data_IF_954939042609
#
_entry.id   IF_954939042609
#
_cell.length_a   1.000
_cell.length_b   1.000
_cell.length_c   1.000
_cell.angle_alpha   90.00
_cell.angle_beta   90.00
_cell.angle_gamma   90.00
#
_symmetry.space_group_name_H-M   'P 1'
#
loop_
_entity.id
_entity.type
_entity.pdbx_description
1 polymer ?
#
# COMPACT_ATOMS: atom_id res chain seq x y z
N UNK A 1 -11.82 -15.61 -36.42
CA UNK A 1 -11.04 -14.68 -36.73
C UNK A 1 -9.85 -15.09 -35.33
N UNK A 2 -9.16 -15.52 -34.84
CA UNK A 2 -8.46 -15.05 -33.99
C UNK A 2 -7.54 -14.19 -33.99
N UNK A 3 -8.05 -12.91 -33.06
CA UNK A 3 -6.56 -11.94 -32.70
C UNK A 3 -5.90 -12.65 -31.60
N UNK A 4 -4.69 -12.31 -32.42
CA UNK A 4 -3.53 -12.57 -31.85
C UNK A 4 -3.83 -12.11 -30.04
N UNK A 5 -3.19 -12.72 -29.10
CA UNK A 5 -3.39 -12.42 -27.82
C UNK A 5 -2.98 -11.26 -28.07
N UNK A 6 -3.36 -10.32 -26.90
CA UNK A 6 -3.16 -8.81 -26.18
C UNK A 6 -1.92 -8.97 -25.63
N UNK A 7 -0.88 -8.14 -25.29
CA UNK A 7 0.21 -8.14 -24.92
C UNK A 7 -0.05 -7.39 -23.03
N UNK A 8 0.38 -8.12 -22.33
CA UNK A 8 0.43 -6.72 -21.50
C UNK A 8 1.70 -5.72 -21.57
N UNK A 9 0.55 -4.36 -21.38
CA UNK A 9 1.80 -3.01 -21.50
C UNK A 9 1.91 -2.70 -20.19
N UNK A 10 2.80 -2.57 -19.47
CA UNK A 10 3.13 -1.69 -18.32
C UNK A 10 3.86 -0.63 -18.29
N UNK A 11 3.24 0.39 -17.66
CA UNK A 11 3.62 1.79 -17.26
C UNK A 11 3.98 2.13 -16.21
N UNK A 12 4.78 3.24 -15.63
CA UNK A 12 4.64 3.89 -14.46
C UNK A 12 3.38 4.97 -14.99
N UNK A 13 2.57 5.12 -13.44
CA UNK A 13 1.39 5.52 -13.29
C UNK A 13 1.84 7.06 -11.99
N UNK A 14 1.52 7.95 -12.52
CA UNK A 14 1.83 9.13 -11.88
C UNK A 14 0.03 9.67 -10.82
N UNK A 15 0.31 9.65 -9.90
CA UNK A 15 -1.00 10.07 -9.31
C UNK A 15 -1.08 11.52 -9.32
N UNK A 16 -2.06 12.42 -10.02
CA UNK A 16 -1.81 13.77 -10.53
C UNK A 16 -1.80 14.48 -8.79
N UNK A 17 -0.77 14.85 -8.99
CA UNK A 17 -0.76 16.02 -7.34
C UNK A 17 -0.68 15.64 -6.10
N UNK A 18 -0.30 14.36 -6.53
CA UNK A 18 0.07 13.37 -5.22
C UNK A 18 2.07 12.96 -5.42
N UNK A 19 2.34 13.67 -4.05
CA UNK A 19 3.79 13.66 -3.50
C UNK A 19 4.02 12.23 -2.77
N UNK A 20 4.70 11.38 -2.87
CA UNK A 20 5.32 10.20 -2.24
C UNK A 20 6.52 11.21 -1.06
N UNK A 21 6.11 10.73 0.06
CA UNK A 21 6.51 11.16 1.25
C UNK A 21 7.25 9.95 2.06
N UNK A 22 8.78 9.62 2.00
CA UNK A 22 9.53 9.09 3.39
C UNK A 22 9.16 9.47 4.20
N UNK A 23 8.17 8.33 4.72
CA UNK A 23 7.57 8.39 6.45
C UNK A 23 7.87 7.51 6.83
N UNK A 24 8.67 6.15 6.65
CA UNK A 24 9.15 5.01 7.26
C UNK A 24 10.51 5.44 8.36
N UNK A 25 11.36 6.38 7.65
CA UNK A 25 12.53 6.12 8.64
C UNK A 25 12.75 7.77 9.46
N UNK A 26 10.95 8.29 9.37
CA UNK A 26 10.49 9.67 9.95
C UNK A 26 11.33 9.51 11.21
N UNK A 27 12.26 10.67 11.91
CA UNK A 27 12.70 10.18 13.59
C UNK A 27 11.38 10.80 14.80
N UNK A 28 10.79 9.70 15.48
CA UNK A 28 9.99 10.07 16.43
C UNK A 28 10.92 9.52 17.88
N UNK A 29 11.22 10.40 18.94
CA UNK A 29 11.31 10.00 19.89
C UNK A 29 12.99 9.14 19.95
N UNK A 30 13.24 9.42 18.67
CA UNK A 30 15.07 9.18 18.78
C UNK A 30 15.48 7.73 18.27
N UNK A 31 13.97 7.59 17.52
CA UNK A 31 13.81 6.11 16.38
C UNK A 31 13.36 6.08 15.53
N UNK A 32 13.08 5.19 14.61
CA UNK A 32 12.42 5.12 13.29
C UNK A 32 11.07 4.94 13.33
N UNK A 33 10.18 5.39 12.41
CA UNK A 33 8.57 5.51 13.44
C UNK A 33 8.12 3.96 12.91
N UNK A 34 8.67 3.36 12.00
CA UNK A 34 8.23 1.95 11.64
C UNK A 34 8.84 1.26 12.26
N UNK A 35 9.42 1.43 13.42
CA UNK A 35 9.74 0.71 14.59
C UNK A 35 9.02 0.79 16.22
N UNK A 36 8.07 2.14 15.86
CA UNK A 36 7.47 2.35 16.58
C UNK A 36 5.84 2.30 16.39
N UNK A 37 5.56 2.10 15.06
CA UNK A 37 4.40 2.00 15.00
C UNK A 37 3.97 0.62 13.92
N UNK A 38 5.04 0.03 13.56
CA UNK A 38 5.30 -0.91 12.36
C UNK A 38 4.15 -2.33 12.99
N UNK A 39 3.92 -3.43 12.09
CA UNK A 39 3.52 -4.25 12.28
C UNK A 39 4.73 -4.91 13.17
N UNK A 40 5.70 -5.70 13.14
CA UNK A 40 6.54 -5.96 14.07
C UNK A 40 6.88 -6.20 15.33
N UNK A 41 6.36 -4.82 15.98
CA UNK A 41 6.28 -3.90 17.17
C UNK A 41 4.50 -4.90 17.40
N UNK A 42 3.76 -4.32 16.68
CA UNK A 42 2.27 -4.65 17.21
C UNK A 42 2.21 -6.28 17.22
N UNK A 43 2.82 -7.14 16.72
CA UNK A 43 2.72 -8.81 16.51
C UNK A 43 3.60 -9.16 17.62
N UNK A 44 4.68 -8.39 17.88
CA UNK A 44 5.30 -8.48 19.37
C UNK A 44 4.65 -8.46 20.77
N UNK A 45 3.92 -7.27 20.94
CA UNK A 45 2.84 -7.22 21.33
C UNK A 45 2.05 -8.30 22.23
N UNK A 46 0.99 -8.75 20.63
CA UNK A 46 -0.41 -9.63 20.46
C UNK A 46 0.74 -10.96 21.13
N UNK A 47 1.88 -11.20 20.71
CA UNK A 47 2.49 -12.44 21.21
C UNK A 47 2.63 -12.47 22.59
N UNK A 48 3.01 -11.32 23.32
CA UNK A 48 3.37 -11.06 24.55
C UNK A 48 1.47 -11.28 25.70
N UNK A 49 0.95 -11.40 24.52
CA UNK A 49 -0.58 -11.26 25.63
C UNK A 49 -1.78 -9.91 25.32
N UNK A 50 -0.75 -8.98 24.97
CA UNK A 50 -1.36 -7.30 24.93
C UNK A 50 -2.93 -7.62 24.31
N UNK A 51 -4.00 -6.99 24.92
CA UNK A 51 -5.32 -6.93 24.20
C UNK A 51 -5.23 -6.27 23.03
N UNK A 52 -6.17 -6.82 22.10
CA UNK A 52 -6.37 -5.64 20.84
C UNK A 52 -6.55 -4.85 21.22
N UNK A 53 -7.93 -4.25 22.08
CA UNK A 53 -8.50 -2.79 22.63
C UNK A 53 -7.01 -1.83 22.80
N UNK A 54 -5.79 -2.45 23.69
CA UNK A 54 -4.85 -1.70 23.66
C UNK A 54 -3.54 -1.87 23.32
N UNK A 55 -4.05 -2.89 22.08
CA UNK A 55 -2.87 -2.53 21.06
C UNK A 55 -2.50 -1.28 19.70
N UNK A 56 -4.06 -0.64 19.82
CA UNK A 56 -4.08 0.48 19.65
C UNK A 56 -3.36 1.66 20.45
N UNK A 57 -3.65 1.71 21.19
CA UNK A 57 -3.49 2.95 22.44
C UNK A 57 -2.14 2.96 22.43
N UNK A 58 -1.30 1.84 22.26
CA UNK A 58 0.01 1.83 22.40
C UNK A 58 0.40 2.36 21.20
N UNK A 59 0.17 2.85 19.76
CA UNK A 59 0.49 3.06 19.08
C UNK A 59 0.60 4.70 19.16
N UNK A 60 -0.62 5.49 19.33
CA UNK A 60 -0.86 7.17 19.62
C UNK A 60 0.51 7.63 20.30
N UNK A 61 0.96 7.47 20.62
CA UNK A 61 2.11 8.52 21.25
C UNK A 61 3.11 8.79 19.93
N UNK A 62 3.50 7.55 19.29
CA UNK A 62 4.34 7.55 18.65
C UNK A 62 3.61 8.53 17.13
N UNK A 63 2.63 7.99 16.86
CA UNK A 63 1.44 8.56 15.72
C UNK A 63 1.30 9.29 15.87
N UNK A 64 1.00 10.60 16.99
CA UNK A 64 0.72 11.62 16.92
C UNK A 64 1.69 13.08 17.23
N UNK A 65 3.21 12.20 17.71
CA UNK A 65 4.39 12.93 17.65
C UNK A 65 4.84 12.79 15.99
N UNK A 66 4.56 11.63 15.43
CA UNK A 66 4.76 12.04 13.95
C UNK A 66 3.65 12.61 12.94
N UNK A 67 2.44 12.71 13.31
CA UNK A 67 1.42 13.53 12.63
C UNK A 67 1.93 15.39 13.16
N UNK A 68 2.18 15.61 14.37
CA UNK A 68 2.45 17.19 14.62
C UNK A 68 3.72 17.38 13.72
N UNK A 69 4.56 16.69 13.36
CA UNK A 69 6.06 16.92 12.52
C UNK A 69 5.92 17.03 11.38
N UNK A 70 5.23 16.04 10.87
CA UNK A 70 4.22 15.94 9.51
C UNK A 70 3.52 17.25 8.93
N UNK A 71 2.12 17.41 9.60
CA UNK A 71 1.52 18.48 9.50
C UNK A 71 1.86 19.93 9.52
N UNK A 72 2.73 20.13 10.44
CA UNK A 72 3.83 21.37 10.46
C UNK A 72 4.65 21.60 9.40
N UNK A 73 5.43 20.35 8.98
CA UNK A 73 6.58 20.71 8.17
C UNK A 73 5.91 20.69 6.68
N UNK A 74 4.89 20.12 6.18
CA UNK A 74 3.97 20.04 5.27
C UNK A 74 2.58 21.06 4.85
N UNK A 75 2.03 21.60 5.82
CA UNK A 75 1.42 22.60 6.06
C UNK A 75 0.12 22.49 5.49
N UNK A 76 -0.28 20.89 6.01
CA UNK A 76 -1.30 20.01 5.47
C UNK A 76 -2.73 20.77 6.44
N UNK A 77 -4.04 20.63 5.54
CA UNK A 77 -5.18 20.83 6.34
C UNK A 77 -6.42 19.91 6.72
N UNK A 78 -5.61 18.67 6.42
CA UNK A 78 -6.18 17.53 6.88
C UNK A 78 -5.22 16.23 6.83
N UNK A 79 -5.70 15.04 7.59
CA UNK A 79 -4.94 14.14 7.37
C UNK A 79 -5.94 13.03 7.52
N UNK A 80 -5.59 11.83 6.53
CA UNK A 80 -6.50 10.42 6.14
C UNK A 80 -5.48 9.31 6.49
N UNK A 81 -5.67 8.08 6.94
CA UNK A 81 -5.35 7.36 7.82
C UNK A 81 -6.03 5.82 7.18
N UNK A 82 -4.94 4.91 6.95
CA UNK A 82 -5.70 3.86 5.79
C UNK A 82 -4.28 2.61 6.48
N UNK A 83 -4.55 1.79 5.68
CA UNK A 83 -3.82 0.25 6.32
C UNK A 83 -4.64 -0.57 7.48
N UNK A 84 -3.71 -1.92 7.52
CA UNK A 84 -3.99 -2.81 8.33
C UNK A 84 -4.07 -2.64 9.79
N UNK A 85 -3.19 -1.58 10.40
CA UNK A 85 -2.94 -1.11 11.98
C UNK A 85 -4.16 0.28 12.38
N UNK A 86 -5.04 0.46 11.23
CA UNK A 86 -5.78 1.44 11.30
C UNK A 86 -7.67 0.33 11.34
N UNK A 87 -7.27 -1.05 11.15
CA UNK A 87 -8.29 -1.70 11.66
C UNK A 87 -8.30 -2.58 13.15
N UNK A 88 -7.46 -1.72 14.08
CA UNK A 88 -7.40 -2.23 15.47
C UNK A 88 -8.77 -1.79 16.13
N UNK A 89 -8.90 -2.45 17.13
CA UNK A 89 -10.13 -2.23 17.89
C UNK A 89 -10.05 -1.19 18.52
N UNK A 90 -11.05 -0.14 18.27
CA UNK A 90 -10.99 1.27 19.00
C UNK A 90 -9.90 2.14 18.48
N UNK A 91 -9.44 2.07 17.22
CA UNK A 91 -8.27 2.98 16.74
C UNK A 91 -9.00 3.94 16.23
N UNK A 92 -9.92 4.06 15.41
CA UNK A 92 -10.87 5.67 14.87
C UNK A 92 -11.06 6.56 16.52
N UNK A 93 -11.98 6.17 17.64
CA UNK A 93 -11.98 7.02 18.55
C UNK A 93 -10.87 7.41 19.03
N UNK A 94 -9.73 6.29 19.39
CA UNK A 94 -8.68 6.32 20.10
C UNK A 94 -7.78 7.79 19.11
N UNK A 95 -7.62 7.65 18.19
CA UNK A 95 -6.96 8.31 16.98
C UNK A 95 -7.62 9.99 17.36
N UNK A 96 -8.76 10.09 17.40
CA UNK A 96 -9.40 10.85 17.28
C UNK A 96 -9.34 11.68 18.28
N UNK A 97 -9.31 11.03 19.62
CA UNK A 97 -8.83 11.59 20.81
C UNK A 97 -7.65 12.05 21.24
N UNK A 98 -6.39 11.14 20.47
CA UNK A 98 -4.75 11.39 20.42
C UNK A 98 -4.68 12.58 19.56
N UNK A 99 -5.36 13.06 18.77
CA UNK A 99 -4.87 13.65 17.57
C UNK A 99 -5.83 15.23 17.89
N UNK A 100 -6.78 15.67 19.11
CA UNK A 100 -7.54 16.34 19.23
C UNK A 100 -7.06 17.98 18.96
N UNK A 101 -5.63 18.11 19.65
CA UNK A 101 -4.75 19.14 19.32
C UNK A 101 -4.12 19.63 18.44
N UNK A 102 -4.38 18.60 16.73
CA UNK A 102 -3.50 18.79 16.02
C UNK A 102 -3.04 19.52 14.80
N UNK A 103 -4.76 20.50 15.22
CA UNK A 103 -4.83 21.89 14.66
C UNK A 103 -5.46 21.69 13.37
N UNK A 104 -6.08 19.95 12.35
CA UNK A 104 -6.24 19.66 11.59
C UNK A 104 -7.10 18.29 11.90
N UNK A 105 -8.50 18.24 10.93
CA UNK A 105 -9.11 16.88 11.11
C UNK A 105 -8.46 15.80 10.76
N UNK A 106 -8.33 14.85 11.45
CA UNK A 106 -8.05 13.28 11.07
C UNK A 106 -9.13 12.56 10.63
N UNK A 107 -8.74 12.15 9.77
CA UNK A 107 -10.00 11.00 9.66
C UNK A 107 -9.49 9.26 8.97
N UNK A 108 -10.23 8.99 9.52
CA UNK A 108 -9.77 7.27 9.52
C UNK A 108 -10.46 6.53 8.21
N UNK A 109 -10.19 6.17 7.58
CA UNK A 109 -10.77 5.08 5.87
C UNK A 109 -12.08 4.43 6.97
N UNK A 110 -13.48 4.29 6.02
CA UNK A 110 -14.10 3.34 5.84
C UNK A 110 -14.11 2.10 5.51
N UNK A 111 -12.85 1.84 5.19
CA UNK A 111 -13.01 0.66 4.89
C UNK A 111 -10.79 0.38 4.58
N UNK A 112 -10.66 0.71 6.08
CA UNK A 112 -8.88 0.93 5.62
C UNK A 112 -8.14 0.04 5.66
N UNK A 113 -8.64 -1.57 5.41
CA UNK A 113 -7.42 -2.57 4.58
C UNK A 113 -7.56 -2.76 3.32
N UNK A 114 -8.79 -2.19 2.13
CA UNK A 114 -9.19 -1.73 1.23
C UNK A 114 -9.42 -0.91 0.05
N UNK A 115 -9.42 0.47 1.16
CA UNK A 115 -9.62 1.64 0.48
C UNK A 115 -8.75 1.82 -0.54
N UNK A 116 -7.65 1.60 -0.25
CA UNK A 116 -6.04 2.04 -1.53
C UNK A 116 -6.55 0.71 -2.81
N UNK A 117 -7.06 -0.15 -2.59
CA UNK A 117 -7.35 -1.25 -3.93
C UNK A 117 -8.37 -1.07 -4.05
N UNK A 118 -9.56 -0.22 -3.91
CA UNK A 118 -10.90 0.02 -4.08
C UNK A 118 -10.62 1.60 -5.20
N UNK A 119 -9.88 2.15 -4.82
CA UNK A 119 -9.00 3.66 -5.74
C UNK A 119 -8.86 3.38 -7.10
N UNK A 120 -7.91 2.29 -6.76
CA UNK A 120 -7.31 1.33 -8.38
C UNK A 120 -8.17 0.92 -9.35
N UNK A 121 -9.51 1.04 -8.85
CA UNK A 121 -11.00 0.84 -10.14
C UNK A 121 -10.97 2.10 -10.74
N UNK A 122 -10.72 3.64 -10.68
CA UNK A 122 -10.93 4.41 -11.03
C UNK A 122 -9.98 4.78 -11.99
N UNK A 123 -8.27 3.84 -11.52
CA UNK A 123 -7.35 4.28 -12.53
C UNK A 123 -7.38 3.81 -13.64
N UNK A 124 -8.17 2.14 -13.35
CA UNK A 124 -8.06 1.19 -15.17
C UNK A 124 -8.97 1.64 -15.46
N UNK A 125 -9.50 2.38 -16.53
CA UNK A 125 -10.51 2.68 -17.41
C UNK A 125 -10.77 0.65 -18.23
N UNK A 126 -11.21 0.05 -17.35
CA UNK A 126 -11.49 -1.05 -17.91
C UNK A 126 -12.59 -1.70 -17.38
N UNK A 127 -13.18 -3.03 -18.18
CA UNK A 127 -14.65 -3.72 -17.72
C UNK A 127 -14.62 -4.65 -16.40
N UNK A 128 -13.05 -5.29 -16.56
CA UNK A 128 -12.65 -6.33 -15.83
C UNK A 128 -11.14 -6.12 -15.20
N UNK A 129 -11.30 -4.58 -14.20
CA UNK A 129 -10.06 -4.43 -13.67
C UNK A 129 -9.77 -5.63 -12.66
N UNK A 130 -8.63 -5.59 -12.03
CA UNK A 130 -7.96 -5.96 -11.33
C UNK A 130 -7.00 -5.38 -10.43
N UNK A 131 -7.21 -5.02 -9.29
CA UNK A 131 -6.31 -4.07 -8.80
C UNK A 131 -5.85 -5.14 -7.49
N UNK A 132 -4.18 -4.83 -7.04
CA UNK A 132 -3.52 -5.35 -6.16
C UNK A 132 -2.75 -4.42 -5.63
N UNK A 133 -2.72 -3.86 -3.85
CA UNK A 133 -2.06 -3.21 -3.35
C UNK A 133 -1.39 -4.35 -2.44
N UNK A 134 0.32 -4.16 -2.93
CA UNK A 134 1.14 -5.29 -2.31
C UNK A 134 1.32 -4.63 -1.28
N UNK A 135 1.10 -5.13 0.19
CA UNK A 135 1.85 -4.51 1.60
C UNK A 135 2.60 -5.46 1.77
N UNK A 136 3.74 -4.79 2.73
CA UNK A 136 4.67 -5.73 3.30
C UNK A 136 4.42 -6.65 4.06
N UNK A 137 3.02 -7.04 4.58
CA UNK A 137 2.74 -7.89 5.15
C UNK A 137 2.21 -8.91 4.88
N UNK A 138 1.11 -8.45 3.98
CA UNK A 138 -0.27 -9.00 2.92
C UNK A 138 -0.29 -8.01 1.34
N UNK A 139 -0.72 -8.99 0.48
CA UNK A 139 -1.30 -8.54 -0.60
C UNK A 139 -2.74 -8.25 -0.50
N UNK A 140 -3.28 -7.04 -0.62
CA UNK A 140 -5.11 -6.83 -1.02
C UNK A 140 -5.04 -6.69 -2.52
N UNK A 141 -6.28 -7.91 -2.76
CA UNK A 141 -6.35 -7.75 -4.16
C UNK A 141 -7.66 -7.62 -4.41
N UNK A 142 -8.42 -6.83 -5.20
CA UNK A 142 -9.85 -6.99 -5.66
C UNK A 142 -10.20 -6.74 -7.47
N UNK A 143 -11.07 -7.38 -7.47
CA UNK A 143 -12.05 -7.28 -8.90
C UNK A 143 -13.29 -6.93 -8.16
N UNK A 144 -14.57 -6.47 -9.09
CA UNK A 144 -15.63 -6.14 -9.03
C UNK A 144 -16.27 -7.19 -8.72
N UNK A 145 -17.06 -6.88 -7.05
CA UNK A 145 -17.63 -7.88 -6.46
C UNK A 145 -16.97 -9.28 -5.83
N UNK A 146 -15.41 -8.78 -5.72
CA UNK A 146 -14.65 -10.12 -4.98
C UNK A 146 -13.41 -8.90 -4.53
N UNK A 147 -12.85 -9.50 -3.19
CA UNK A 147 -11.86 -8.88 -2.68
C UNK A 147 -11.31 -10.15 -1.90
N UNK A 148 -9.46 -9.93 -1.97
CA UNK A 148 -8.98 -11.18 -1.22
C UNK A 148 -7.96 -10.50 -0.43
N UNK A 149 -7.59 -11.15 0.61
CA UNK A 149 -6.21 -11.44 0.51
C UNK A 149 -5.32 -12.38 0.93
N UNK A 150 -4.18 -12.20 0.99
CA UNK A 150 -3.27 -13.22 0.70
C UNK A 150 -2.04 -12.64 2.12
N UNK A 151 -1.73 -13.71 2.77
CA UNK A 151 -0.75 -13.29 4.01
C UNK A 151 0.66 -13.73 3.40
N UNK A 152 1.36 -12.71 3.32
CA UNK A 152 3.11 -13.06 3.19
C UNK A 152 3.61 -14.04 4.37
N UNK A 153 3.84 -15.35 3.81
CA UNK A 153 4.73 -16.33 4.49
C UNK A 153 5.95 -15.74 5.38
N UNK A 154 6.38 -15.39 6.49
CA UNK A 154 7.36 -15.15 6.61
C UNK A 154 8.55 -16.55 6.70
N UNK A 155 8.09 -17.83 6.59
CA UNK A 155 8.94 -18.44 6.59
C UNK A 155 9.71 -18.93 4.92
N UNK A 156 8.96 -18.37 4.11
CA UNK A 156 8.94 -18.78 2.63
C UNK A 156 9.42 -17.53 2.06
N UNK A 157 9.24 -16.22 2.74
CA UNK A 157 9.49 -15.22 1.95
C UNK A 157 9.67 -14.41 3.22
N UNK A 158 10.92 -14.67 3.75
CA UNK A 158 11.22 -13.89 5.05
C UNK A 158 11.37 -12.18 4.52
N UNK A 159 11.32 -10.77 5.88
CA UNK A 159 11.27 -9.62 5.50
C UNK A 159 13.10 -9.46 5.54
N UNK A 160 13.34 -8.72 4.47
CA UNK A 160 14.74 -8.38 3.76
C UNK A 160 15.01 -6.83 4.30
N UNK A 161 15.31 -6.64 5.58
CA UNK A 161 15.14 -5.03 6.00
C UNK A 161 16.22 -4.11 4.89
N UNK A 162 15.93 -2.96 4.44
CA UNK A 162 16.39 -1.88 3.98
C UNK A 162 18.05 -1.79 4.27
N UNK A 163 19.01 -1.96 3.61
CA UNK A 163 20.72 -1.91 4.12
C UNK A 163 21.06 -3.25 4.72
N UNK A 164 20.29 -4.76 4.88
CA UNK A 164 20.29 -5.90 5.14
C UNK A 164 21.21 -6.32 3.88
N UNK A 165 22.26 -7.12 4.03
CA UNK A 165 23.14 -8.11 2.90
C UNK A 165 22.08 -8.83 2.10
N UNK A 166 21.65 -8.99 0.62
CA UNK A 166 20.22 -9.47 -0.25
C UNK A 166 21.15 -11.33 -0.08
N UNK A 167 20.67 -12.02 -0.35
CA UNK A 167 20.66 -13.36 -0.73
C UNK A 167 21.61 -13.77 -2.17
N UNK A 168 22.59 -14.15 -2.23
CA UNK A 168 23.58 -13.93 -3.33
C UNK A 168 22.45 -14.73 -4.39
N UNK A 169 21.83 -15.72 -4.12
CA UNK A 169 21.02 -16.78 -5.27
C UNK A 169 19.97 -16.12 -5.75
N UNK A 170 19.72 -15.20 -4.79
CA UNK A 170 18.46 -14.64 -5.95
C UNK A 170 17.15 -15.31 -5.42
N UNK A 171 17.07 -16.13 -4.39
CA UNK A 171 15.84 -16.65 -4.49
C UNK A 171 14.41 -16.20 -3.84
N UNK A 172 14.79 -14.93 -2.80
CA UNK A 172 13.74 -13.99 -2.57
C UNK A 172 12.98 -13.01 -3.43
N UNK A 173 14.09 -12.78 -4.91
CA UNK A 173 13.03 -12.40 -5.64
C UNK A 173 12.46 -13.62 -6.36
N UNK A 174 12.36 -14.45 -6.91
CA UNK A 174 11.92 -15.35 -7.47
C UNK A 174 10.28 -15.78 -6.28
N UNK A 175 10.72 -16.04 -4.95
CA UNK A 175 9.97 -15.86 -4.19
C UNK A 175 8.64 -15.05 -4.10
N UNK A 176 8.85 -14.17 -4.40
CA UNK A 176 8.49 -12.91 -4.10
C UNK A 176 7.66 -12.64 -5.31
N UNK A 177 7.96 -12.70 -6.84
CA UNK A 177 7.59 -12.71 -7.78
C UNK A 177 6.30 -13.80 -7.93
N UNK A 178 6.60 -14.98 -7.23
CA UNK A 178 5.74 -16.46 -7.06
C UNK A 178 4.49 -15.97 -6.36
N UNK A 179 4.63 -15.44 -5.22
CA UNK A 179 3.39 -14.52 -4.13
C UNK A 179 2.89 -13.67 -5.26
N UNK A 180 2.97 -12.76 -5.53
CA UNK A 180 2.28 -11.53 -6.14
C UNK A 180 1.57 -12.57 -7.17
N UNK A 181 2.16 -13.10 -8.40
CA UNK A 181 1.42 -13.61 -9.51
C UNK A 181 0.70 -15.01 -9.01
N UNK A 182 0.75 -15.51 -8.20
CA UNK A 182 -0.61 -16.12 -7.28
C UNK A 182 -1.71 -15.09 -6.76
N UNK A 183 -0.98 -14.04 -6.00
CA UNK A 183 -2.35 -13.60 -5.79
C UNK A 183 -3.23 -13.06 -6.88
N UNK A 184 -2.95 -12.50 -7.94
CA UNK A 184 -3.15 -12.24 -9.40
C UNK A 184 -4.21 -13.19 -10.05
N UNK A 185 -3.66 -14.40 -9.99
CA UNK A 185 -4.23 -15.79 -10.28
C UNK A 185 -5.36 -16.31 -9.60
N UNK A 186 -4.77 -15.92 -8.75
CA UNK A 186 -6.36 -16.47 -7.43
C UNK A 186 -7.36 -15.44 -7.12
N UNK A 187 -7.14 -14.57 -7.36
CA UNK A 187 -8.24 -13.25 -7.70
C UNK A 187 -9.16 -13.50 -9.47
N UNK A 188 -8.26 -14.20 -10.25
CA UNK A 188 -9.10 -14.26 -11.69
C UNK A 188 -9.41 -15.63 -11.57
N UNK A 189 -9.73 -15.89 -10.55
CA UNK A 189 -10.43 -17.70 -10.39
C UNK A 189 -11.78 -17.34 -10.38
N UNK A 190 -12.72 -18.26 -11.24
CA UNK A 190 -14.30 -18.08 -11.56
C UNK A 190 -14.26 -17.29 -12.32
N UNK A 191 -13.77 -16.15 -13.37
CA UNK A 191 -13.91 -15.15 -14.52
C UNK A 191 -14.40 -15.79 -15.66
N UNK A 192 -14.66 -17.10 -15.47
CA UNK A 192 -15.65 -18.47 -16.74
C UNK A 192 -14.90 -17.99 -17.82
N UNK A 193 -15.19 -17.29 -18.85
CA UNK A 193 -14.24 -16.98 -20.59
C UNK A 193 -14.54 -15.36 -19.82
N UNK A 194 -14.69 -14.65 -19.41
CA UNK A 194 -14.08 -13.38 -18.90
C UNK A 194 -12.81 -13.32 -18.93
N UNK A 195 -12.12 -12.09 -20.04
CA UNK A 195 -10.80 -11.85 -19.94
C UNK A 195 -10.38 -10.69 -19.28
N UNK A 196 -9.04 -10.38 -18.02
CA UNK A 196 -8.65 -9.81 -17.90
C UNK A 196 -8.35 -8.61 -18.87
N UNK A 197 -9.08 -7.26 -18.46
CA UNK A 197 -8.80 -5.98 -19.68
C UNK A 197 -7.53 -5.00 -18.97
N UNK A 198 -7.23 -4.69 -17.64
CA UNK A 198 -6.66 -4.17 -17.29
C UNK A 198 -6.01 -4.30 -15.75
N UNK A 199 -4.93 -3.79 -15.25
CA UNK A 199 -4.43 -4.28 -13.65
C UNK A 199 -3.94 -2.90 -13.50
N UNK A 200 -4.54 -2.68 -12.30
CA UNK A 200 -3.21 -1.50 -11.11
C UNK A 200 -2.45 -2.60 -10.25
N UNK A 201 -1.29 -1.95 -10.48
CA UNK A 201 -0.48 -2.82 -9.60
C UNK A 201 0.34 -1.96 -8.43
N UNK A 202 0.05 -1.66 -7.62
CA UNK A 202 0.85 -0.80 -6.33
C UNK A 202 1.73 -1.79 -6.03
N UNK A 203 3.09 -1.44 -5.72
CA UNK A 203 4.17 -2.15 -5.05
C UNK A 203 4.74 -0.74 -3.98
N UNK A 204 5.07 -1.75 -2.78
CA UNK A 204 5.39 -1.12 -1.46
C UNK A 204 7.07 -0.27 -1.43
N UNK A 205 7.10 0.63 -2.84
CA UNK A 205 8.38 0.56 -3.24
C UNK A 205 8.20 1.99 -3.86
N UNK A 206 9.31 3.34 -3.93
CA UNK A 206 9.87 3.78 -4.74
C UNK A 206 9.83 2.56 -6.09
N UNK A 207 9.35 3.50 -7.42
CA UNK A 207 9.53 3.26 -8.60
C UNK A 207 9.96 3.88 -9.72
N UNK A 208 11.05 3.90 -10.21
CA UNK A 208 11.65 4.76 -11.90
C UNK A 208 10.13 5.03 -12.67
N UNK A 209 10.49 5.56 -13.83
CA UNK A 209 9.98 5.82 -14.97
C UNK A 209 10.18 4.34 -15.84
N UNK A 210 11.38 3.22 -15.74
CA UNK A 210 11.42 1.89 -16.27
C UNK A 210 11.15 0.79 -15.27
N UNK A 211 10.13 1.42 -14.64
CA UNK A 211 9.72 0.62 -13.47
C UNK A 211 10.21 -0.39 -12.18
N UNK A 212 11.84 -0.15 -12.66
CA UNK A 212 12.84 -0.51 -11.57
C UNK A 212 12.26 -0.28 -10.22
N UNK A 213 12.39 -1.29 -9.34
CA UNK A 213 11.63 -1.18 -7.79
C UNK A 213 13.10 -0.33 -7.03
N UNK A 214 12.59 0.78 -6.37
CA UNK A 214 13.49 0.83 -4.87
C UNK A 214 13.29 0.10 -3.93
N UNK A 215 14.33 0.61 -2.55
CA UNK A 215 14.15 0.11 -1.56
C UNK A 215 12.72 -0.60 -0.79
N UNK A 216 12.31 -1.61 0.13
CA UNK A 216 11.25 -2.30 0.54
C UNK A 216 12.16 -3.74 1.05
N UNK A 217 10.95 -4.43 1.96
CA UNK A 217 11.09 -5.51 2.58
C UNK A 217 11.33 -6.78 2.05
N UNK A 218 10.85 -6.73 1.08
CA UNK A 218 11.09 -7.59 -0.61
C UNK A 218 12.26 -8.05 -0.86
N UNK A 219 13.27 -6.96 -1.04
CA UNK A 219 14.91 -7.21 -1.19
C UNK A 219 15.28 -7.10 -2.79
N UNK A 220 14.09 -6.84 -3.12
CA UNK A 220 14.41 -6.92 -5.01
C UNK A 220 14.98 -5.63 -5.54
N UNK A 221 15.45 -4.79 -5.03
CA UNK A 221 15.94 -3.42 -5.53
C UNK A 221 16.68 -3.39 -6.56
N UNK A 222 16.27 -2.60 -7.44
CA UNK A 222 17.09 -2.83 -8.80
C UNK A 222 16.67 -3.97 -9.89
N UNK A 223 15.64 -4.85 -9.43
CA UNK A 223 15.41 -5.79 -10.25
C UNK A 223 14.41 -5.12 -11.15
N UNK A 224 15.51 -5.17 -12.99
CA UNK A 224 14.11 -4.31 -13.29
C UNK A 224 13.43 -5.02 -14.44
N UNK A 225 13.60 -6.33 -14.49
CA UNK A 225 12.21 -7.50 -15.13
C UNK A 225 11.40 -7.80 -13.70
N UNK A 226 11.59 -7.11 -12.91
CA UNK A 226 10.51 -7.44 -12.00
C UNK A 226 9.00 -7.47 -12.48
N UNK A 227 8.42 -6.35 -12.73
CA UNK A 227 6.87 -6.38 -13.00
C UNK A 227 6.69 -7.29 -14.23
N UNK A 228 7.92 -7.32 -15.44
CA UNK A 228 7.34 -8.55 -16.28
C UNK A 228 7.45 -9.73 -16.03
N UNK A 229 8.20 -10.66 -15.32
CA UNK A 229 8.26 -11.63 -14.47
C UNK A 229 6.96 -11.81 -13.73
N UNK A 230 6.64 -11.28 -12.73
CA UNK A 230 5.40 -11.11 -12.01
C UNK A 230 4.36 -11.25 -13.18
N UNK A 231 4.05 -10.70 -14.27
CA UNK A 231 2.86 -10.96 -15.42
C UNK A 231 3.15 -11.95 -16.15
N UNK A 232 4.65 -12.46 -16.36
CA UNK A 232 4.69 -13.92 -17.47
C UNK A 232 4.01 -14.64 -16.61
N UNK A 233 4.53 -14.97 -15.14
CA UNK A 233 4.45 -16.16 -14.19
C UNK A 233 3.04 -15.87 -13.68
N UNK A 234 2.18 -14.51 -13.53
CA UNK A 234 0.80 -14.88 -13.69
C UNK A 234 0.02 -15.17 -14.63
N UNK A 235 0.26 -15.44 -15.65
CA UNK A 235 -0.10 -15.63 -16.40
C UNK A 235 -1.49 -15.43 -17.07
N UNK A 236 -2.27 -14.29 -16.60
CA UNK A 236 -3.68 -13.61 -16.57
C UNK A 236 -4.29 -13.81 -17.99
N UNK A 237 -5.89 -14.49 -17.96
CA UNK A 237 -6.07 -14.58 -19.17
C UNK A 237 -6.37 -13.07 -20.19
N UNK A 238 -6.06 -12.95 -21.00
CA UNK A 238 -6.18 -11.20 -21.50
C UNK A 238 -5.02 -10.81 -21.95
N UNK A 239 -5.01 -9.36 -22.05
CA UNK A 239 -4.40 -8.72 -21.83
C UNK A 239 -4.62 -6.88 -22.28
N UNK A 240 -3.82 -6.04 -21.56
CA UNK A 240 -4.17 -4.79 -21.42
C UNK A 240 -3.00 -3.62 -21.06
N UNK A 241 -3.55 -3.12 -20.44
CA UNK A 241 -2.97 -1.96 -19.67
C UNK A 241 -2.85 -2.64 -17.98
N UNK A 242 -1.45 -2.24 -18.16
CA UNK A 242 -0.57 -2.15 -16.56
C UNK A 242 -0.30 -0.84 -15.71
N UNK A 243 -1.06 -0.49 -14.85
CA UNK A 243 -0.76 0.51 -14.18
C UNK A 243 0.20 0.19 -12.91
N UNK A 244 1.42 0.70 -13.12
CA UNK A 244 2.42 0.04 -11.76
C UNK A 244 2.61 1.75 -11.02
N UNK A 245 2.22 1.76 -9.93
CA UNK A 245 2.55 2.99 -9.02
C UNK A 245 3.23 2.65 -7.20
N UNK A 246 3.51 3.49 -6.35
CA UNK A 246 3.64 2.90 -5.34
C UNK A 246 2.11 3.02 -4.46
N UNK A 247 2.41 1.89 -3.44
CA UNK A 247 0.80 1.84 -2.27
C UNK A 247 0.61 3.34 -2.03
N UNK A 248 2.15 3.91 -1.18
CA UNK A 248 1.43 5.17 -0.78
C UNK A 248 0.44 6.47 -2.06
N UNK A 249 0.86 6.12 -3.43
CA UNK A 249 0.30 6.83 -4.25
C UNK A 249 -1.14 6.17 -4.26
N UNK A 250 -1.22 5.30 -4.45
CA UNK A 250 -2.25 4.28 -4.47
C UNK A 250 -3.31 4.88 -3.15
N UNK A 251 -3.18 4.99 -2.31
CA UNK A 251 -3.77 5.31 -0.96
C UNK A 251 -3.80 7.00 -0.76
N UNK A 252 -2.96 7.73 -1.97
CA UNK A 252 -3.56 9.27 -1.73
C UNK A 252 -4.58 8.94 -2.50
N UNK A 253 -4.42 8.24 -3.62
CA UNK A 253 -6.15 8.47 -4.70
C UNK A 253 -7.38 7.58 -3.76
N UNK A 254 -7.29 6.68 -3.05
CA UNK A 254 -8.17 6.61 -1.99
C UNK A 254 -8.82 7.87 -1.16
N UNK A 255 -7.73 8.59 -0.52
CA UNK A 255 -8.02 9.61 0.09
C UNK A 255 -9.03 10.77 -0.67
N UNK A 256 -8.33 10.88 -2.11
CA UNK A 256 -9.10 11.87 -2.90
C UNK A 256 -10.43 11.25 -3.05
N UNK A 257 -10.66 10.61 -3.01
CA UNK A 257 -12.48 9.61 -3.74
C UNK A 257 -13.18 10.24 -1.82
N UNK A 258 -12.76 9.37 -1.36
CA UNK A 258 -13.03 9.45 0.06
C UNK A 258 -13.53 11.29 0.52
N UNK A 259 -12.34 11.94 0.36
CA UNK A 259 -12.53 13.55 1.24
C UNK A 259 -12.93 14.23 0.02
N UNK A 260 -13.53 13.81 -1.37
CA UNK A 260 -13.41 15.10 -2.23
C UNK A 260 -14.71 16.07 -1.74
N UNK A 261 -15.80 15.89 -0.51
CA UNK A 261 -16.36 16.43 -0.32
C UNK A 261 -16.20 17.46 0.88
N UNK A 262 -14.75 17.13 1.43
CA UNK A 262 -14.21 18.33 2.54
C UNK A 262 -13.78 19.55 1.99
N UNK A 263 -13.67 19.74 0.83
CA UNK A 263 -12.72 21.09 0.63
C UNK A 263 -11.41 20.64 0.79
N UNK A 264 -10.55 20.31 1.03
CA UNK A 264 -8.85 20.08 1.92
C UNK A 264 -8.37 20.27 0.87
N UNK A 265 -7.09 21.11 0.65
CA UNK A 265 -6.31 21.81 -0.30
C UNK A 265 -5.01 20.94 -0.32
N UNK A 266 -4.78 20.48 0.68
CA UNK A 266 -3.69 19.77 1.13
C UNK A 266 -3.76 18.93 2.32
N UNK A 267 -3.76 17.28 2.23
CA UNK A 267 -4.15 16.08 3.03
C UNK A 267 -2.73 15.17 2.88
N UNK A 268 -2.20 14.83 4.11
CA UNK A 268 -1.34 13.92 4.74
C UNK A 268 -1.86 13.21 4.19
N UNK A 269 -1.62 11.69 3.47
CA UNK A 269 -2.54 10.67 3.62
C UNK A 269 -1.39 9.34 3.68
N UNK A 270 -1.79 8.76 4.85
CA UNK A 270 -0.29 7.41 5.63
C UNK A 270 -1.54 6.16 5.49
N UNK A 271 -0.39 5.74 5.07
CA UNK A 271 -0.74 3.53 5.63
C UNK A 271 -0.13 3.28 6.65
N UNK A 272 -0.99 2.57 7.49
CA UNK A 272 -0.72 2.50 8.97
C UNK A 272 -0.43 0.75 8.81
N UNK A 273 0.78 0.30 8.44
CA UNK A 273 0.85 -1.49 8.27
C UNK A 273 2.04 -1.80 9.05
N UNK A 274 3.25 -2.61 8.33
CA UNK A 274 4.22 -3.16 8.36
C UNK A 274 5.13 -2.58 9.26
N UNK A 275 5.15 -1.34 8.16
CA UNK A 275 5.60 0.38 8.86
C UNK A 275 4.66 1.50 7.63
N UNK A 276 4.45 2.49 8.34
CA UNK A 276 4.24 3.49 7.53
C UNK A 276 4.80 4.13 6.32
N UNK A 277 3.59 4.09 5.44
CA UNK A 277 3.57 4.83 3.90
C UNK A 277 3.00 5.98 3.77
N UNK A 278 3.49 7.18 3.03
CA UNK A 278 3.54 8.70 3.31
C UNK A 278 3.14 9.22 1.59
N UNK A 279 1.91 10.11 1.40
CA UNK A 279 1.78 10.50 0.23
C UNK A 279 1.26 11.76 0.89
N UNK A 280 1.51 13.28 -0.08
CA UNK A 280 0.93 14.41 0.08
C UNK A 280 -0.14 14.40 -1.35
N UNK A 281 -1.19 14.77 -0.93
CA UNK A 281 -2.34 15.42 -1.85
C UNK A 281 -2.52 16.44 -2.02
N UNK A 282 -2.40 17.08 -3.01
CA UNK A 282 -3.30 18.61 -3.15
C UNK A 282 -4.09 18.59 -4.03
N UNK A 283 -4.91 19.68 -4.24
CA UNK A 283 -5.56 20.09 -4.86
C UNK A 283 -5.33 21.75 -5.56
N UNK A 284 -5.83 22.24 -6.95
CA UNK A 284 -5.39 23.39 -7.40
C UNK A 284 -6.63 23.90 -6.46
N UNK A 285 -6.40 25.48 -6.05
CA UNK A 285 -7.13 26.54 -5.23
C UNK A 285 -8.02 26.66 -6.66
#
# INVERSE_FOLDING_TARGET
>A
MSSAPRRWTARRYHAERVTPLEVWNLPVFGRELWELIGAPRVETDRRAGVPEDQLAEQLFPALTSALEQLVHRHAVDAVWLSGGLACLEGFEVGVAKATAALGCPVYVSESPRFAPAYAGFALVAARTPLVLDVGQTSIKCARPGVQRVFERDLHTLPRLFIGMPRPTDGHHIVAAVHFIANALRACTRNLGHLAVEGVCLALPCPLDEALVPGGCTYGWEGHASLVTDILEEAALPGGGEVLVLNDAELAAEAARVELRRHRHLRILCLTLGFGPGGALLTHST
#
